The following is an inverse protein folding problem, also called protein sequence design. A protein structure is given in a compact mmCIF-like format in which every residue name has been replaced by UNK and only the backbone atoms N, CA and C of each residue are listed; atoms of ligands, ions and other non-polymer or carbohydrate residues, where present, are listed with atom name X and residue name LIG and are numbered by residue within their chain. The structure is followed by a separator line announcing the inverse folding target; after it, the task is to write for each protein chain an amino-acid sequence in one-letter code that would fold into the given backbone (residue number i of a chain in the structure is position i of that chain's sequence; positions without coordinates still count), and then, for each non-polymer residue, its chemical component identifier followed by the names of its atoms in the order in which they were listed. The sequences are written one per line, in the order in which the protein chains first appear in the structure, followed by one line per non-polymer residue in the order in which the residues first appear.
data_IF_503722676885
#
_entry.id   IF_503722676885
#
_cell.length_a   1.000
_cell.length_b   1.000
_cell.length_c   1.000
_cell.angle_alpha   90.00
_cell.angle_beta   90.00
_cell.angle_gamma   90.00
#
_symmetry.space_group_name_H-M   'P 1'
#
loop_
_entity.id
_entity.type
_entity.pdbx_description
1 polymer ?
#
# COMPACT_ATOMS: atom_id res chain seq x y z
N UNK A 1 -61.87 -17.73 25.63
CA UNK A 1 -61.40 -16.41 26.43
C UNK A 1 -59.88 -17.25 26.82
N UNK A 2 -58.72 -16.81 25.59
CA UNK A 2 -57.48 -16.89 25.63
C UNK A 2 -56.90 -16.05 24.27
N UNK A 3 -56.82 -15.25 24.60
CA UNK A 3 -56.18 -14.18 23.51
C UNK A 3 -55.55 -12.55 23.82
N UNK A 4 -54.42 -12.82 24.86
CA UNK A 4 -53.54 -11.69 25.27
C UNK A 4 -52.24 -11.98 26.01
N UNK A 5 -51.28 -12.50 25.61
CA UNK A 5 -50.06 -12.71 26.15
C UNK A 5 -49.19 -12.94 25.10
N UNK A 6 -49.32 -12.30 23.70
CA UNK A 6 -48.00 -12.37 23.03
C UNK A 6 -47.60 -11.20 22.02
N UNK A 7 -47.84 -9.67 22.69
CA UNK A 7 -47.09 -8.87 22.18
C UNK A 7 -46.10 -8.00 22.93
N UNK A 8 -45.79 -9.14 24.16
CA UNK A 8 -44.99 -8.33 25.31
C UNK A 8 -43.53 -8.38 24.90
N UNK A 9 -43.33 -9.28 24.23
CA UNK A 9 -41.95 -10.11 23.84
C UNK A 9 -40.89 -9.48 22.93
N UNK A 10 -41.65 -8.72 21.88
CA UNK A 10 -40.63 -8.28 20.68
C UNK A 10 -40.27 -6.58 20.80
N UNK A 11 -40.43 -5.68 22.16
CA UNK A 11 -39.49 -4.90 21.92
C UNK A 11 -38.31 -4.75 22.47
N UNK A 12 -37.82 -5.74 23.44
CA UNK A 12 -36.66 -5.55 24.27
C UNK A 12 -35.56 -5.95 23.61
N UNK A 13 -35.85 -6.74 22.38
CA UNK A 13 -34.77 -7.53 21.19
C UNK A 13 -34.46 -6.19 20.62
N UNK A 14 -35.07 -5.30 19.92
CA UNK A 14 -35.08 -4.50 19.10
C UNK A 14 -34.07 -3.07 19.91
N UNK A 15 -33.76 -3.01 20.95
CA UNK A 15 -33.14 -2.12 21.67
C UNK A 15 -31.50 -2.76 22.02
N UNK A 16 -31.72 -3.62 22.39
CA UNK A 16 -30.46 -4.72 22.83
C UNK A 16 -29.49 -5.30 21.31
N UNK A 17 -30.33 -4.57 20.15
CA UNK A 17 -29.40 -4.92 18.46
C UNK A 17 -29.09 -3.99 18.17
N UNK A 18 -30.07 -2.62 18.42
CA UNK A 18 -29.24 -1.50 18.10
C UNK A 18 -27.72 -0.73 18.93
N UNK A 19 -28.02 -1.19 20.26
CA UNK A 19 -26.62 -1.11 21.51
C UNK A 19 -25.74 -1.91 20.81
N UNK A 20 -26.02 -2.98 20.15
CA UNK A 20 -24.65 -4.11 19.52
C UNK A 20 -24.28 -3.78 18.28
N UNK A 21 -24.76 -2.98 17.43
CA UNK A 21 -24.72 -2.10 16.33
C UNK A 21 -24.12 -0.96 16.56
N UNK A 22 -23.89 0.11 17.50
CA UNK A 22 -23.35 0.80 17.64
C UNK A 22 -21.96 0.22 18.42
N UNK A 23 -21.75 -0.89 19.23
CA UNK A 23 -20.31 -1.16 19.62
C UNK A 23 -19.44 -1.25 18.37
N UNK A 24 -19.73 -2.01 17.63
CA UNK A 24 -18.85 -2.27 16.32
C UNK A 24 -18.66 -0.91 15.46
N UNK A 25 -18.95 -0.07 15.65
CA UNK A 25 -18.52 1.52 15.13
C UNK A 25 -17.53 2.09 15.65
N UNK A 26 -16.80 1.44 16.16
CA UNK A 26 -15.32 2.07 17.06
C UNK A 26 -14.14 2.39 15.48
N UNK A 27 -14.33 3.88 15.20
CA UNK A 27 -13.35 4.43 14.43
C UNK A 27 -12.11 3.43 14.51
N UNK A 28 -11.77 2.85 13.20
CA UNK A 28 -10.02 2.64 13.04
C UNK A 28 -9.61 4.07 13.30
N UNK A 29 -9.05 3.86 14.45
CA UNK A 29 -8.01 5.14 14.23
C UNK A 29 -7.21 4.62 13.00
N UNK A 30 -7.58 5.58 11.76
CA UNK A 30 -6.45 5.44 11.09
C UNK A 30 -5.48 6.04 11.73
N UNK A 31 -4.32 5.78 11.69
CA UNK A 31 -2.98 6.30 12.09
C UNK A 31 -2.65 7.66 11.92
N UNK A 32 -2.92 8.53 12.30
CA UNK A 32 -3.05 10.28 11.74
C UNK A 32 -1.42 9.79 11.78
N UNK A 33 -0.82 10.51 9.95
CA UNK A 33 -0.01 10.61 9.53
C UNK A 33 0.57 11.83 10.34
N UNK A 34 2.09 11.80 10.35
CA UNK A 34 2.70 12.95 11.31
C UNK A 34 3.20 13.90 10.06
N UNK A 35 2.36 14.57 10.40
CA UNK A 35 2.63 16.09 9.48
C UNK A 35 3.71 16.64 9.30
N UNK A 36 4.72 16.20 10.13
CA UNK A 36 6.72 16.19 10.24
C UNK A 36 7.14 15.54 9.34
N UNK A 37 6.53 14.44 8.99
CA UNK A 37 7.09 13.29 8.28
C UNK A 37 6.42 13.70 6.64
N UNK A 38 8.04 13.83 5.87
CA UNK A 38 7.58 14.02 4.22
C UNK A 38 8.27 12.77 3.74
N UNK A 39 7.66 12.38 2.41
CA UNK A 39 8.07 11.76 1.87
C UNK A 39 8.73 12.91 0.19
N UNK A 40 10.27 12.48 0.57
CA UNK A 40 10.46 13.89 -0.27
C UNK A 40 10.33 13.14 -1.85
N UNK A 41 10.94 11.84 -1.91
CA UNK A 41 10.87 11.22 -3.37
C UNK A 41 10.01 9.71 -2.93
N UNK A 42 9.37 8.97 -3.75
CA UNK A 42 8.83 7.97 -4.09
C UNK A 42 8.65 7.56 -5.49
N UNK A 43 9.85 5.93 -5.57
CA UNK A 43 9.90 5.89 -7.14
C UNK A 43 9.21 4.60 -7.23
N UNK A 44 8.21 4.26 -7.73
CA UNK A 44 7.33 3.14 -7.68
C UNK A 44 7.87 2.38 -9.31
N UNK A 45 8.71 1.14 -9.37
CA UNK A 45 8.44 0.81 -10.30
C UNK A 45 7.92 -0.60 -10.38
N UNK A 46 6.96 -1.09 -11.82
CA UNK A 46 6.24 -2.19 -12.12
C UNK A 46 6.81 -2.94 -12.98
N UNK A 47 7.56 -4.46 -12.86
CA UNK A 47 7.76 -4.99 -14.23
C UNK A 47 6.99 -6.35 -14.34
N UNK A 48 6.43 -5.81 -15.14
CA UNK A 48 5.67 -7.59 -15.67
C UNK A 48 7.05 -8.26 -16.29
N UNK A 49 6.59 -9.69 -16.02
CA UNK A 49 7.54 -10.99 -16.98
C UNK A 49 7.10 -12.09 -16.78
N UNK A 50 7.22 -12.68 -16.83
CA UNK A 50 7.09 -14.45 -17.28
C UNK A 50 7.92 -14.86 -16.58
N UNK A 51 7.47 -15.36 -15.77
CA UNK A 51 8.55 -16.47 -14.46
C UNK A 51 8.99 -17.80 -15.62
N UNK A 52 9.45 -18.94 -15.01
CA UNK A 52 10.07 -19.88 -15.99
C UNK A 52 9.35 -20.85 -16.22
N UNK A 53 8.50 -21.18 -15.23
CA UNK A 53 7.07 -21.84 -15.05
C UNK A 53 6.10 -21.57 -16.52
N UNK A 54 6.13 -20.05 -17.07
CA UNK A 54 5.72 -19.45 -18.11
C UNK A 54 4.37 -19.01 -17.08
N UNK A 55 4.27 -18.41 -16.11
CA UNK A 55 3.58 -17.29 -15.54
C UNK A 55 3.63 -15.95 -15.54
N UNK A 56 2.78 -15.00 -15.59
CA UNK A 56 3.34 -13.64 -15.74
C UNK A 56 2.95 -13.73 -14.08
N UNK A 57 4.22 -12.83 -13.80
CA UNK A 57 4.23 -11.94 -12.66
C UNK A 57 4.69 -10.46 -12.90
N UNK A 58 4.80 -10.09 -11.60
CA UNK A 58 5.15 -8.65 -11.22
C UNK A 58 6.03 -7.80 -10.48
N UNK A 59 6.87 -7.58 -10.85
CA UNK A 59 8.03 -7.16 -9.91
C UNK A 59 7.65 -5.87 -9.83
N UNK A 60 7.17 -5.58 -8.18
CA UNK A 60 7.32 -4.24 -7.59
C UNK A 60 8.59 -3.83 -7.00
N UNK A 61 9.47 -2.82 -7.59
CA UNK A 61 10.79 -1.98 -6.47
C UNK A 61 9.74 -0.78 -6.54
N UNK A 62 9.74 -0.22 -4.81
CA UNK A 62 9.37 0.84 -4.53
C UNK A 62 10.95 1.63 -3.77
N UNK A 63 11.02 2.44 -4.25
CA UNK A 63 12.67 3.77 -3.44
C UNK A 63 11.65 4.51 -2.64
N UNK A 64 12.44 4.56 -1.52
CA UNK A 64 11.77 5.83 -0.60
C UNK A 64 12.78 6.99 -0.38
N UNK A 65 12.40 8.32 -0.23
CA UNK A 65 13.78 9.14 0.51
C UNK A 65 12.77 10.05 1.24
N UNK A 66 12.86 9.76 2.73
CA UNK A 66 12.12 10.75 4.13
C UNK A 66 12.55 11.68 4.45
N UNK A 67 11.83 12.37 4.80
CA UNK A 67 12.76 13.81 5.69
C UNK A 67 11.72 14.19 6.61
N UNK A 68 11.61 15.28 7.82
CA UNK A 68 11.33 15.88 8.51
C UNK A 68 11.36 17.31 8.12
N UNK A 69 10.45 17.90 8.54
CA UNK A 69 10.13 19.32 8.52
C UNK A 69 10.41 20.18 9.49
N UNK A 70 10.56 19.71 11.07
CA UNK A 70 10.35 20.70 12.11
C UNK A 70 11.29 20.03 13.12
N UNK A 71 10.74 18.69 13.77
CA UNK A 71 11.60 18.38 14.85
C UNK A 71 12.27 17.05 14.11
N UNK A 72 12.73 15.79 15.18
CA UNK A 72 13.03 14.68 14.72
C UNK A 72 11.95 13.92 14.49
N UNK A 73 11.96 13.03 14.32
CA UNK A 73 10.41 11.74 14.27
C UNK A 73 11.23 10.40 13.73
N UNK A 74 9.96 9.45 14.52
CA UNK A 74 10.49 8.30 13.84
C UNK A 74 9.62 7.81 12.79
N UNK A 75 10.50 7.19 11.76
CA UNK A 75 9.85 6.78 10.59
C UNK A 75 9.86 5.18 10.50
N UNK A 76 9.13 4.85 9.83
CA UNK A 76 8.85 3.42 9.71
C UNK A 76 8.74 2.42 8.53
N UNK A 77 9.32 2.76 7.35
CA UNK A 77 9.04 2.34 6.08
C UNK A 77 8.94 0.51 6.33
N UNK A 78 7.70 0.55 5.17
CA UNK A 78 7.38 -1.18 5.41
C UNK A 78 7.22 -1.51 4.17
N UNK A 79 6.95 -2.89 4.30
CA UNK A 79 6.09 -3.35 3.15
C UNK A 79 5.30 -4.67 3.34
N UNK A 80 4.29 -4.86 2.47
CA UNK A 80 3.17 -5.90 2.95
C UNK A 80 3.85 -6.89 1.88
N UNK A 81 3.52 -8.73 2.88
CA UNK A 81 4.03 -9.70 2.15
C UNK A 81 3.18 -10.74 2.63
N UNK A 82 2.74 -11.91 1.77
CA UNK A 82 2.58 -13.33 2.09
C UNK A 82 2.58 -14.41 1.19
N UNK A 83 1.64 -15.14 0.99
CA UNK A 83 1.52 -15.95 0.30
C UNK A 83 1.63 -15.85 -1.11
N UNK A 84 0.77 -14.85 -1.60
CA UNK A 84 0.39 -14.40 -2.91
C UNK A 84 1.93 -13.07 -3.49
N UNK A 85 2.67 -12.54 -2.62
CA UNK A 85 2.89 -11.21 -2.68
C UNK A 85 4.58 -11.98 -1.89
N UNK A 86 5.49 -12.12 -3.21
CA UNK A 86 7.01 -12.53 -1.99
C UNK A 86 7.57 -11.17 -1.88
N UNK A 87 8.06 -11.12 -0.33
CA UNK A 87 9.34 -10.02 -0.58
C UNK A 87 10.75 -10.26 -0.76
N UNK A 88 11.05 -10.16 -1.85
CA UNK A 88 12.62 -10.34 -2.57
C UNK A 88 13.68 -9.82 -1.68
N UNK A 89 13.42 -8.44 -1.60
CA UNK A 89 14.67 -7.74 -0.93
C UNK A 89 13.62 -6.36 -0.20
N UNK A 90 14.65 -6.14 0.96
CA UNK A 90 14.18 -4.88 2.11
C UNK A 90 15.55 -4.25 2.66
N UNK A 91 15.97 -2.80 2.08
CA UNK A 91 16.46 -2.43 2.56
C UNK A 91 16.35 -1.09 3.05
N UNK A 92 16.92 -0.72 4.53
CA UNK A 92 16.74 0.56 5.02
C UNK A 92 18.39 0.66 6.01
N UNK A 93 18.41 1.78 6.63
CA UNK A 93 19.22 2.08 7.95
C UNK A 93 18.27 1.34 8.93
N UNK A 94 19.39 0.33 9.42
CA UNK A 94 18.85 -0.12 10.90
C UNK A 94 18.60 -1.83 10.33
N UNK A 95 17.94 -2.62 11.70
CA UNK A 95 17.46 -4.06 11.02
C UNK A 95 15.88 -4.16 10.54
N UNK A 96 16.13 -5.14 9.77
CA UNK A 96 14.30 -5.24 9.82
C UNK A 96 13.62 -6.04 10.59
N UNK A 97 12.51 -5.53 10.94
CA UNK A 97 11.22 -6.80 11.72
C UNK A 97 10.30 -7.19 10.83
N UNK A 98 10.05 -8.11 11.49
CA UNK A 98 8.83 -9.09 10.54
C UNK A 98 7.68 -9.44 11.69
N UNK A 99 6.23 -8.98 11.45
CA UNK A 99 5.18 -9.44 12.34
C UNK A 99 4.21 -9.60 11.14
N UNK A 100 3.09 -10.28 11.75
CA UNK A 100 2.13 -10.73 11.12
C UNK A 100 1.38 -9.09 11.21
N UNK A 101 0.77 -8.45 10.00
CA UNK A 101 -0.03 -7.44 9.65
C UNK A 101 -1.46 -7.43 10.09
N UNK A 102 -1.70 -8.40 10.77
CA UNK A 102 -3.10 -8.62 11.04
C UNK A 102 -3.59 -8.77 12.68
N UNK A 103 -4.25 -8.45 13.10
CA UNK A 103 -4.67 -9.08 14.61
C UNK A 103 -5.04 -10.46 14.52
N UNK A 104 -4.60 -11.13 16.52
CA UNK A 104 -4.48 -12.29 15.64
C UNK A 104 -5.93 -13.05 16.31
N UNK A 105 -7.19 -12.47 15.78
CA UNK A 105 -8.32 -12.86 16.04
C UNK A 105 -8.66 -13.09 14.63
N UNK A 106 -7.93 -12.53 13.73
CA UNK A 106 -8.43 -12.47 12.18
C UNK A 106 -8.43 -13.84 11.61
N UNK A 107 -9.26 -14.81 11.07
CA UNK A 107 -8.91 -16.29 10.65
C UNK A 107 -8.46 -16.14 9.33
N UNK A 108 -7.55 -16.61 8.57
CA UNK A 108 -7.05 -16.88 7.31
C UNK A 108 -6.58 -15.74 6.34
N UNK A 109 -5.62 -14.95 7.45
CA UNK A 109 -5.18 -13.88 6.50
C UNK A 109 -3.85 -14.11 7.39
N UNK A 110 -2.46 -14.36 6.48
CA UNK A 110 -1.19 -14.66 6.05
C UNK A 110 -0.24 -13.46 6.04
N UNK A 111 -0.78 -12.48 5.17
CA UNK A 111 -0.32 -10.72 5.63
C UNK A 111 0.34 -11.05 6.67
N UNK A 112 2.08 -10.89 5.70
CA UNK A 112 3.40 -10.10 7.17
C UNK A 112 3.42 -8.80 6.84
N UNK A 113 4.60 -7.94 7.41
CA UNK A 113 4.52 -6.94 7.45
C UNK A 113 6.32 -6.61 7.79
N UNK A 114 7.25 -6.32 6.48
CA UNK A 114 8.70 -6.05 6.76
C UNK A 114 8.64 -4.43 6.89
N UNK A 115 8.86 -4.01 8.21
CA UNK A 115 9.56 -2.92 9.05
C UNK A 115 10.52 -2.92 9.13
N UNK A 116 11.47 -1.31 9.55
CA UNK A 116 11.99 -0.47 9.75
C UNK A 116 12.25 0.24 10.62
N UNK A 117 13.01 0.69 12.03
CA UNK A 117 12.20 1.50 12.61
C UNK A 117 13.72 2.48 12.68
N UNK A 118 13.70 3.88 12.44
CA UNK A 118 14.61 4.72 12.34
C UNK A 118 13.48 6.45 12.52
N UNK A 119 15.16 6.96 13.63
CA UNK A 119 14.95 8.19 14.11
C UNK A 119 15.62 9.25 13.09
N UNK A 120 15.02 9.88 12.52
CA UNK A 120 15.25 11.04 11.42
C UNK A 120 15.82 12.35 12.86
N UNK A 121 16.97 12.62 13.23
CA UNK A 121 17.35 13.12 13.94
C UNK A 121 16.97 15.00 14.05
N UNK A 122 17.29 15.43 12.96
CA UNK A 122 16.89 16.48 12.37
C UNK A 122 16.89 17.01 11.16
N UNK A 123 15.90 18.08 10.64
CA UNK A 123 15.68 19.11 9.90
C UNK A 123 16.85 18.85 8.93
N UNK A 124 16.93 18.50 7.36
CA UNK A 124 17.50 18.48 6.44
C UNK A 124 19.14 17.04 6.54
N UNK A 125 18.28 16.04 7.92
CA UNK A 125 18.55 14.26 7.16
C UNK A 125 17.83 14.05 6.73
N UNK A 126 17.87 13.06 5.72
CA UNK A 126 16.84 12.15 4.95
C UNK A 126 17.26 10.53 5.63
N UNK A 127 16.22 9.41 5.32
CA UNK A 127 15.96 8.33 5.44
C UNK A 127 15.84 7.70 4.29
N UNK A 128 16.59 6.68 3.59
CA UNK A 128 16.12 6.30 2.06
C UNK A 128 15.70 4.52 2.66
N UNK A 129 15.09 3.87 1.92
CA UNK A 129 13.94 2.85 1.93
C UNK A 129 13.78 2.44 0.63
N UNK A 130 14.29 0.79 0.75
CA UNK A 130 14.04 0.48 -0.86
C UNK A 130 13.16 -0.88 -0.32
N UNK A 131 12.52 -1.51 -1.25
CA UNK A 131 11.32 -2.94 -1.24
C UNK A 131 11.48 -3.45 -2.83
N UNK A 132 11.52 -4.62 -2.51
CA UNK A 132 11.49 -4.88 -3.89
C UNK A 132 10.64 -6.24 -3.59
N UNK A 133 9.33 -6.48 -4.12
CA UNK A 133 7.97 -7.63 -4.39
C UNK A 133 7.79 -8.35 -5.57
N UNK A 134 7.70 -9.48 -5.76
CA UNK A 134 6.82 -10.25 -6.23
C UNK A 134 5.67 -10.86 -6.06
N UNK A 135 4.86 -10.16 -7.06
CA UNK A 135 3.33 -10.42 -7.46
C UNK A 135 3.11 -11.70 -8.05
N UNK A 136 2.77 -12.93 -7.55
CA UNK A 136 3.43 -14.34 -7.80
C UNK A 136 2.07 -14.69 -8.56
N UNK A 137 1.08 -13.87 -8.77
CA UNK A 137 -0.13 -14.18 -9.76
C UNK A 137 -0.97 -13.04 -10.27
N UNK A 138 -0.94 -12.11 -11.65
CA UNK A 138 -1.09 -10.71 -11.70
C UNK A 138 -2.60 -10.36 -11.04
N UNK A 139 -3.62 -11.36 -10.97
CA UNK A 139 -4.60 -11.27 -9.86
C UNK A 139 -4.94 -10.85 -8.87
N UNK A 140 -3.55 -10.93 -8.01
CA UNK A 140 -3.17 -9.90 -6.89
C UNK A 140 -2.89 -8.73 -6.81
N UNK A 141 -2.62 -8.54 -8.44
CA UNK A 141 -1.32 -6.59 -8.37
C UNK A 141 -2.74 -6.35 -9.37
N UNK A 142 -3.85 -4.84 -8.79
CA UNK A 142 -4.65 -4.93 -9.45
C UNK A 142 -5.11 -3.22 -9.38
N UNK A 143 -4.46 -2.84 -8.67
CA UNK A 143 -4.28 -1.21 -8.38
C UNK A 143 -2.88 -0.70 -7.76
N UNK A 144 -2.59 0.35 -7.90
CA UNK A 144 -1.37 1.58 -8.39
C UNK A 144 -2.20 2.65 -7.52
N UNK A 145 -1.77 2.31 -6.16
CA UNK A 145 -2.12 3.57 -5.14
C UNK A 145 -1.30 5.07 -6.24
N UNK A 146 -1.91 6.62 -5.67
CA UNK A 146 -1.37 7.49 -6.04
C UNK A 146 -0.58 7.58 -4.58
N UNK A 147 -1.82 7.78 -3.87
CA UNK A 147 -1.46 8.63 -2.58
C UNK A 147 -0.60 7.39 -1.05
N UNK A 148 0.34 8.45 -0.37
CA UNK A 148 0.65 7.46 0.54
C UNK A 148 0.00 7.57 1.89
N UNK A 149 0.51 7.41 2.85
CA UNK A 149 0.09 7.73 4.36
C UNK A 149 0.38 9.28 4.58
N UNK A 150 1.58 9.60 4.11
CA UNK A 150 2.22 10.67 4.64
C UNK A 150 2.60 11.61 3.03
N UNK A 151 2.56 13.02 3.53
CA UNK A 151 2.54 13.72 2.45
C UNK A 151 4.24 13.60 1.26
N UNK A 152 3.74 13.34 0.15
CA UNK A 152 4.34 13.14 -0.99
C UNK A 152 4.88 14.26 -2.02
N UNK A 153 6.17 15.00 -1.83
CA UNK A 153 7.07 15.59 -2.75
C UNK A 153 6.97 15.56 -4.09
N UNK A 154 7.54 14.39 -4.49
CA UNK A 154 7.36 14.05 -6.04
C UNK A 154 7.42 12.40 -5.82
N UNK A 155 6.25 12.14 -6.50
CA UNK A 155 6.02 10.32 -6.78
C UNK A 155 6.40 10.32 -8.10
N UNK A 156 7.25 9.54 -8.83
CA UNK A 156 7.02 8.70 -10.06
C UNK A 156 6.90 6.95 -10.19
N UNK A 157 6.04 6.95 -10.66
CA UNK A 157 5.78 5.38 -11.01
C UNK A 157 5.74 5.04 -12.52
N UNK A 158 6.87 4.46 -12.71
CA UNK A 158 6.62 3.37 -13.72
C UNK A 158 6.08 2.10 -13.96
N UNK A 159 5.68 1.79 -15.20
CA UNK A 159 4.96 1.34 -15.40
C UNK A 159 5.25 -0.05 -16.64
N UNK A 160 6.58 -0.94 -16.57
CA UNK A 160 6.95 -1.56 -17.68
C UNK A 160 6.13 -3.15 -18.08
N UNK A 161 5.75 -2.90 -19.05
CA UNK A 161 5.11 -3.77 -20.08
C UNK A 161 5.99 -4.48 -21.19
N UNK A 162 6.45 -5.61 -21.33
CA UNK A 162 7.04 -6.88 -22.04
C UNK A 162 6.35 -6.39 -22.86
N UNK A 163 7.11 -6.37 -24.50
CA UNK A 163 6.71 -6.25 -26.32
C UNK A 163 5.96 -7.31 -26.11
N UNK A 164 5.94 -8.99 -25.74
CA UNK A 164 5.07 -9.78 -25.71
C UNK A 164 3.98 -9.83 -25.07
N UNK A 165 3.33 -9.03 -24.77
CA UNK A 165 2.30 -9.00 -24.25
C UNK A 165 1.52 -7.92 -24.73
N UNK A 166 0.47 -8.67 -25.65
CA UNK A 166 -0.48 -8.02 -26.68
C UNK A 166 -1.40 -7.43 -25.74
N UNK A 167 -1.97 -7.99 -24.97
CA UNK A 167 -2.85 -7.53 -24.32
C UNK A 167 -3.36 -7.24 -22.74
N UNK A 168 -2.53 -5.57 -22.75
CA UNK A 168 -2.51 -4.74 -21.82
C UNK A 168 -3.20 -3.44 -21.85
N UNK A 169 -3.74 -2.83 -20.77
CA UNK A 169 -4.68 -2.00 -20.67
C UNK A 169 -3.71 -1.67 -19.32
N UNK A 170 -3.53 -0.49 -19.27
CA UNK A 170 -3.62 0.67 -18.12
C UNK A 170 -5.32 1.42 -18.23
N UNK A 171 -5.74 1.40 -16.77
CA UNK A 171 -6.82 2.65 -16.77
C UNK A 171 -6.59 2.93 -15.58
N UNK A 172 -7.07 4.71 -16.04
CA UNK A 172 -6.71 5.28 -15.03
C UNK A 172 -8.17 6.15 -14.17
N UNK A 173 -7.92 5.65 -12.87
CA UNK A 173 -9.47 6.80 -12.47
C UNK A 173 -8.90 7.83 -11.09
N UNK A 174 -9.68 8.90 -11.07
CA UNK A 174 -9.20 10.16 -10.13
C UNK A 174 -8.07 10.88 -10.55
N UNK A 175 -7.56 10.49 -11.53
CA UNK A 175 -6.14 10.91 -11.46
C UNK A 175 -6.03 12.66 -10.94
N UNK A 176 -5.30 13.50 -10.27
CA UNK A 176 -5.62 14.81 -10.16
C UNK A 176 -4.64 15.55 -11.30
N UNK A 177 -4.89 16.73 -11.15
CA UNK A 177 -4.82 17.52 -12.29
C UNK A 177 -3.23 18.13 -12.06
N UNK A 178 -2.39 17.83 -13.05
CA UNK A 178 -0.72 18.26 -13.45
C UNK A 178 -0.32 17.12 -13.10
N UNK A 179 -0.63 15.32 -13.30
CA UNK A 179 0.21 14.45 -13.66
C UNK A 179 1.10 14.91 -15.18
N UNK A 180 2.37 14.80 -15.29
CA UNK A 180 2.36 14.28 -16.08
C UNK A 180 2.37 12.96 -16.18
N UNK A 181 2.89 12.51 -18.02
CA UNK A 181 2.49 11.39 -18.10
C UNK A 181 3.62 10.94 -19.82
N UNK A 182 3.97 9.89 -19.72
CA UNK A 182 4.84 10.10 -20.92
C UNK A 182 4.60 8.34 -20.98
N UNK A 183 5.36 7.95 -22.78
CA UNK A 183 5.65 6.30 -22.90
C UNK A 183 6.13 6.42 -23.87
N UNK A 184 7.29 5.26 -23.30
CA UNK A 184 8.66 5.51 -24.10
C UNK A 184 8.96 3.96 -24.21
N UNK A 185 9.82 3.26 -25.30
CA UNK A 185 10.05 1.76 -25.41
C UNK A 185 11.37 2.26 -24.90
N UNK A 186 11.87 0.70 -24.19
CA UNK A 186 13.52 0.31 -23.84
C UNK A 186 14.37 -0.14 -24.43
N UNK A 187 15.54 -0.25 -24.62
CA UNK A 187 16.63 -0.65 -25.17
C UNK A 187 16.10 -2.05 -25.57
N UNK A 188 15.09 -2.45 -24.71
CA UNK A 188 14.45 -4.40 -25.26
C UNK A 188 13.34 -4.32 -26.07
N UNK A 189 12.44 -3.27 -26.38
CA UNK A 189 11.79 -2.89 -26.91
C UNK A 189 10.25 -3.23 -26.07
N UNK A 190 10.53 -2.97 -25.08
CA UNK A 190 9.22 -2.82 -24.12
C UNK A 190 8.74 -1.08 -23.74
N UNK A 191 7.12 -1.24 -23.30
CA UNK A 191 6.89 -0.34 -23.37
C UNK A 191 6.50 0.50 -21.67
N UNK A 192 7.01 1.14 -21.63
CA UNK A 192 7.01 1.96 -20.01
C UNK A 192 6.46 2.77 -20.11
N UNK A 193 5.48 3.02 -19.09
CA UNK A 193 4.36 4.25 -19.00
C UNK A 193 5.03 4.79 -17.44
N UNK A 194 5.19 6.15 -18.20
CA UNK A 194 5.70 6.64 -16.72
C UNK A 194 4.25 7.82 -15.79
N UNK A 195 4.72 8.27 -15.12
CA UNK A 195 3.37 9.13 -14.09
C UNK A 195 4.40 9.87 -13.25
N UNK A 196 4.22 11.02 -13.46
CA UNK A 196 5.06 12.14 -12.50
C UNK A 196 4.11 12.87 -11.60
N UNK A 197 3.61 13.01 -10.41
CA UNK A 197 3.08 13.40 -9.52
C UNK A 197 4.06 14.88 -8.50
N UNK A 198 3.71 15.67 -8.23
CA UNK A 198 4.07 16.52 -7.65
C UNK A 198 3.28 16.72 -6.77
N UNK A 199 3.26 16.77 -5.18
CA UNK A 199 2.86 17.29 -4.28
C UNK A 199 1.18 16.45 -3.73
N UNK A 200 1.17 15.74 -3.37
CA UNK A 200 -0.13 14.72 -3.37
C UNK A 200 0.01 14.48 -1.12
#
# INVERSE_FOLDING_TARGET
MKMRKMIQYRLADLDSMLVLLFAFLQPISAQKADDNVHILQCNDRYVFKTDDAGKTIVVNTTDYEYGVTQYSALVQPCAYYGEFIRLDKAQCKGYAQYKSAIPRNVFYDDTKICYFSYQIPKVGKTLKASFTRTYLNPIYFTTIPLCEANYVEHKKIEVIKPKAFRQFRIKEYNLPAGIEKSTTCNAEGDSVFTYVIHSL
#
